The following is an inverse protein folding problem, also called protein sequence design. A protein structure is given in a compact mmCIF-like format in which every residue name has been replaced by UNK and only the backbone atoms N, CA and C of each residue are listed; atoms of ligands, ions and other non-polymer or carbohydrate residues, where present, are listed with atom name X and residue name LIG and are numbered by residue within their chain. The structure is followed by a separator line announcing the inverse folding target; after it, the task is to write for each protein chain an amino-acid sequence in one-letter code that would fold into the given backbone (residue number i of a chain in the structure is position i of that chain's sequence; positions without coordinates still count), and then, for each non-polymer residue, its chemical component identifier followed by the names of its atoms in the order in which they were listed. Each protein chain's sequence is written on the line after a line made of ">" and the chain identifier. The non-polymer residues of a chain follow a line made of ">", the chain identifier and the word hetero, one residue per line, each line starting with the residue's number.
data_IF_622285670488
#
_entry.id   IF_622285670488
#
_cell.length_a   1.000
_cell.length_b   1.000
_cell.length_c   1.000
_cell.angle_alpha   90.00
_cell.angle_beta   90.00
_cell.angle_gamma   90.00
#
_symmetry.space_group_name_H-M   'P 1'
#
loop_
_entity.id
_entity.type
_entity.pdbx_description
1 polymer ?
#
# COMPACT_ATOMS: atom_id res chain seq x y z
N UNK A 1 -28.77 -40.33 34.18
CA UNK A 1 -29.94 -41.00 33.21
C UNK A 1 -29.81 -40.63 32.27
N UNK A 2 -29.00 -40.57 30.87
CA UNK A 2 -28.95 -40.17 29.94
C UNK A 2 -29.98 -40.12 28.95
N UNK A 3 -30.48 -39.03 28.07
CA UNK A 3 -31.62 -38.81 27.21
C UNK A 3 -31.42 -39.05 25.84
N UNK A 4 -31.93 -40.48 25.05
CA UNK A 4 -31.36 -40.76 24.08
C UNK A 4 -31.67 -39.60 22.88
N UNK A 5 -31.20 -39.64 21.69
CA UNK A 5 -31.84 -38.50 21.05
C UNK A 5 -32.99 -39.36 20.21
N UNK A 6 -33.91 -37.99 20.18
CA UNK A 6 -35.13 -38.22 19.31
C UNK A 6 -34.18 -38.15 17.60
N UNK A 7 -35.03 -39.61 17.17
CA UNK A 7 -34.79 -39.75 15.50
C UNK A 7 -35.73 -38.85 14.73
N UNK A 8 -36.16 -37.88 14.01
CA UNK A 8 -36.74 -37.13 13.22
C UNK A 8 -36.59 -37.99 11.94
N UNK A 9 -38.26 -38.79 11.41
CA UNK A 9 -38.12 -39.28 10.16
C UNK A 9 -38.16 -38.46 8.88
N UNK A 10 -37.64 -38.90 8.08
CA UNK A 10 -37.26 -38.33 6.77
C UNK A 10 -38.64 -37.65 6.19
N UNK A 11 -38.15 -36.52 5.18
CA UNK A 11 -39.40 -35.96 4.60
C UNK A 11 -40.32 -36.79 3.24
N UNK A 12 -41.34 -36.79 3.00
CA UNK A 12 -42.17 -37.39 2.16
C UNK A 12 -41.39 -37.65 1.12
N UNK A 13 -41.29 -38.54 0.06
CA UNK A 13 -41.19 -38.25 -1.34
C UNK A 13 -41.91 -37.55 -2.18
N UNK A 14 -41.56 -36.98 -2.81
CA UNK A 14 -42.44 -36.17 -4.07
C UNK A 14 -43.15 -36.74 -4.86
N UNK A 15 -44.64 -36.32 -5.06
CA UNK A 15 -45.61 -37.43 -6.34
C UNK A 15 -45.28 -37.19 -7.27
N UNK A 16 -45.66 -38.11 -8.14
CA UNK A 16 -44.88 -38.19 -9.65
C UNK A 16 -45.89 -37.15 -10.17
N UNK A 17 -45.34 -36.70 -11.39
CA UNK A 17 -45.61 -35.62 -11.90
C UNK A 17 -46.94 -36.11 -13.33
N UNK A 18 -48.07 -35.84 -13.14
CA UNK A 18 -48.81 -35.89 -14.34
C UNK A 18 -48.16 -35.59 -15.85
N UNK A 19 -48.64 -36.99 -16.48
CA UNK A 19 -48.20 -36.65 -17.99
C UNK A 19 -48.69 -35.33 -18.93
N UNK A 20 -48.60 -34.63 -19.30
CA UNK A 20 -48.51 -33.45 -19.61
C UNK A 20 -49.39 -34.03 -21.16
N UNK A 21 -50.65 -33.37 -21.57
CA UNK A 21 -51.67 -33.92 -22.72
C UNK A 21 -50.51 -33.37 -24.04
N UNK A 22 -50.51 -34.50 -24.69
CA UNK A 22 -50.16 -34.70 -26.72
C UNK A 22 -51.13 -33.90 -27.47
N UNK A 23 -50.45 -33.14 -27.60
CA UNK A 23 -50.67 -32.09 -28.54
C UNK A 23 -50.24 -32.59 -30.19
N UNK A 24 -50.94 -33.02 -30.69
CA UNK A 24 -51.49 -33.23 -32.69
C UNK A 24 -51.01 -32.34 -32.89
N UNK A 25 -49.86 -32.65 -34.10
CA UNK A 25 -49.20 -31.52 -34.85
C UNK A 25 -50.20 -31.06 -35.85
N UNK A 26 -50.69 -29.41 -36.32
CA UNK A 26 -51.41 -28.85 -36.95
C UNK A 26 -50.77 -29.29 -38.57
N UNK A 27 -51.05 -29.67 -39.45
CA UNK A 27 -50.39 -29.34 -40.75
C UNK A 27 -50.50 -27.78 -41.27
N UNK A 28 -49.38 -27.43 -41.38
CA UNK A 28 -49.20 -26.06 -42.06
C UNK A 28 -50.03 -25.82 -43.19
N UNK A 29 -51.10 -25.32 -43.68
CA UNK A 29 -51.50 -24.92 -44.76
C UNK A 29 -50.61 -23.95 -45.80
N UNK A 30 -50.32 -24.44 -47.01
CA UNK A 30 -49.41 -23.62 -48.02
C UNK A 30 -50.09 -22.51 -48.45
N UNK A 31 -49.27 -21.30 -47.57
CA UNK A 31 -49.78 -20.03 -48.63
C UNK A 31 -48.82 -19.36 -49.16
N UNK A 32 -48.37 -19.94 -50.21
CA UNK A 32 -47.47 -19.41 -50.94
C UNK A 32 -48.28 -17.90 -51.82
N UNK A 33 -47.55 -17.06 -51.33
CA UNK A 33 -48.35 -15.98 -52.01
C UNK A 33 -47.56 -14.32 -51.71
N UNK A 34 -47.84 -14.47 -50.18
CA UNK A 34 -47.89 -13.16 -49.62
C UNK A 34 -46.18 -12.99 -49.38
N UNK A 35 -44.96 -13.74 -49.09
CA UNK A 35 -43.83 -13.60 -48.46
C UNK A 35 -42.90 -13.63 -50.32
N UNK A 36 -43.59 -13.73 -51.24
CA UNK A 36 -42.92 -13.78 -52.48
C UNK A 36 -43.20 -12.13 -53.13
N UNK A 37 -44.28 -11.74 -52.85
CA UNK A 37 -44.82 -10.44 -52.65
C UNK A 37 -43.74 -9.12 -52.39
N UNK A 38 -43.57 -9.47 -50.55
CA UNK A 38 -42.54 -8.55 -49.75
C UNK A 38 -41.12 -8.69 -50.31
N UNK A 39 -41.05 -9.76 -50.80
CA UNK A 39 -39.59 -9.97 -50.89
C UNK A 39 -39.22 -9.04 -52.62
N UNK A 40 -40.10 -9.25 -53.36
CA UNK A 40 -40.39 -8.59 -54.23
C UNK A 40 -40.01 -6.63 -54.64
N UNK A 41 -41.46 -6.11 -53.13
CA UNK A 41 -41.08 -4.75 -52.73
C UNK A 41 -39.90 -4.58 -52.32
N UNK A 42 -39.39 -5.33 -51.22
CA UNK A 42 -37.95 -4.94 -50.69
C UNK A 42 -36.93 -4.41 -51.73
N UNK A 43 -36.91 -5.78 -52.84
CA UNK A 43 -35.86 -6.12 -53.77
C UNK A 43 -35.87 -4.63 -54.70
N UNK A 44 -36.91 -3.99 -54.80
CA UNK A 44 -37.36 -3.10 -55.95
C UNK A 44 -37.15 -1.60 -54.77
N UNK A 45 -37.67 -1.32 -54.10
CA UNK A 45 -37.64 -0.57 -53.02
C UNK A 45 -35.74 -0.11 -52.67
N UNK A 46 -35.37 -1.31 -52.51
CA UNK A 46 -33.46 -1.14 -52.75
C UNK A 46 -33.14 -0.04 -53.37
N UNK A 47 -33.22 -1.22 -54.63
CA UNK A 47 -32.65 -0.61 -55.79
C UNK A 47 -32.86 0.55 -56.53
N UNK A 48 -34.84 1.27 -56.44
CA UNK A 48 -34.78 2.68 -56.88
C UNK A 48 -34.11 3.78 -55.57
N UNK A 49 -34.11 3.29 -53.83
CA UNK A 49 -33.49 3.76 -53.33
C UNK A 49 -31.65 3.79 -53.35
N UNK A 50 -31.61 2.87 -53.85
CA UNK A 50 -30.13 2.99 -54.14
C UNK A 50 -29.55 4.40 -55.68
N UNK A 51 -30.35 3.99 -56.21
CA UNK A 51 -30.11 4.49 -57.31
C UNK A 51 -30.74 6.04 -57.51
N UNK A 52 -31.59 6.83 -56.43
CA UNK A 52 -32.13 8.22 -56.20
C UNK A 52 -30.66 8.25 -55.24
N UNK A 53 -29.87 7.72 -54.31
CA UNK A 53 -29.43 8.31 -53.59
C UNK A 53 -27.65 8.44 -54.44
N UNK A 54 -27.15 7.72 -55.42
CA UNK A 54 -26.55 7.61 -56.30
C UNK A 54 -26.39 9.09 -57.33
N UNK A 55 -27.66 9.79 -57.47
CA UNK A 55 -27.85 9.74 -58.70
C UNK A 55 -28.50 11.96 -57.68
N UNK A 56 -28.82 11.86 -56.71
CA UNK A 56 -29.07 13.12 -56.19
C UNK A 56 -27.88 13.47 -55.15
N UNK A 57 -27.29 12.43 -54.22
CA UNK A 57 -26.26 12.58 -53.51
C UNK A 57 -24.82 13.89 -53.74
N UNK A 58 -24.91 13.55 -54.85
CA UNK A 58 -23.57 14.53 -55.58
C UNK A 58 -24.18 15.92 -55.88
N UNK A 59 -25.52 15.90 -56.03
CA UNK A 59 -25.81 17.14 -56.45
C UNK A 59 -25.91 17.75 -54.68
N UNK A 60 -26.58 16.85 -54.03
CA UNK A 60 -27.12 18.03 -52.07
C UNK A 60 -25.45 18.18 -51.41
N UNK A 61 -24.33 17.32 -51.72
CA UNK A 61 -23.39 17.07 -50.86
C UNK A 61 -21.97 18.22 -51.36
N UNK A 62 -21.96 19.44 -51.74
CA UNK A 62 -20.87 19.92 -51.87
C UNK A 62 -19.90 19.55 -50.66
N UNK A 63 -18.93 18.29 -51.46
CA UNK A 63 -18.04 18.37 -50.51
C UNK A 63 -16.87 19.19 -50.99
N UNK A 64 -16.61 20.48 -50.19
CA UNK A 64 -15.63 21.26 -50.17
C UNK A 64 -14.72 20.43 -50.19
N UNK A 65 -13.42 20.24 -50.62
CA UNK A 65 -11.93 19.37 -50.22
C UNK A 65 -11.65 20.41 -49.34
N UNK A 66 -12.11 20.47 -47.70
CA UNK A 66 -11.03 20.66 -46.64
C UNK A 66 -9.92 20.57 -46.96
N UNK A 67 -8.72 20.77 -47.63
CA UNK A 67 -7.29 20.73 -47.46
C UNK A 67 -6.90 20.56 -45.90
N UNK A 68 -5.98 19.59 -45.65
CA UNK A 68 -5.18 19.75 -44.33
C UNK A 68 -5.95 18.78 -43.33
N UNK A 69 -6.35 17.61 -43.40
CA UNK A 69 -6.75 16.52 -42.52
C UNK A 69 -5.32 16.83 -41.90
N UNK A 70 -4.91 17.49 -40.77
CA UNK A 70 -3.84 17.91 -39.57
C UNK A 70 -4.22 16.53 -38.82
N UNK A 71 -3.63 15.60 -39.54
CA UNK A 71 -3.48 14.21 -38.34
C UNK A 71 -3.18 15.35 -37.18
N UNK A 72 -4.30 15.55 -35.99
CA UNK A 72 -4.06 15.54 -34.77
C UNK A 72 -2.68 15.14 -34.21
N UNK A 73 -1.46 15.41 -34.06
CA UNK A 73 -0.59 14.46 -33.37
C UNK A 73 -1.63 13.39 -32.21
N UNK A 74 -1.24 12.19 -32.32
CA UNK A 74 -1.92 11.39 -31.94
C UNK A 74 -0.55 11.36 -30.46
N UNK A 75 -1.22 11.90 -29.28
CA UNK A 75 -0.99 12.45 -28.47
C UNK A 75 -0.58 11.15 -27.71
N UNK A 76 -0.05 10.54 -27.80
CA UNK A 76 -0.12 9.00 -26.95
C UNK A 76 -0.22 9.22 -25.38
N UNK A 77 -1.40 9.78 -25.04
CA UNK A 77 -2.19 9.64 -23.72
C UNK A 77 -2.19 8.50 -23.53
N UNK A 78 -1.08 7.66 -22.20
CA UNK A 78 -1.06 6.14 -22.01
C UNK A 78 -2.24 6.67 -21.21
N UNK A 79 -3.03 5.17 -21.66
CA UNK A 79 -4.44 5.36 -21.13
C UNK A 79 -4.01 4.45 -19.92
N UNK A 80 -4.70 4.50 -19.05
CA UNK A 80 -4.32 3.74 -17.25
C UNK A 80 -4.11 2.45 -17.57
N UNK A 81 -4.52 1.72 -18.39
CA UNK A 81 -4.83 0.33 -18.92
C UNK A 81 -2.54 0.02 -19.47
N UNK A 82 -2.52 1.13 -20.48
CA UNK A 82 -1.19 1.39 -21.02
C UNK A 82 -0.02 1.66 -19.73
N UNK A 83 -0.48 2.17 -18.68
CA UNK A 83 1.01 2.63 -17.59
C UNK A 83 0.87 1.56 -16.99
N UNK A 84 -0.02 1.05 -16.28
CA UNK A 84 -0.20 -0.34 -15.47
C UNK A 84 0.72 -1.55 -16.29
N UNK A 85 0.34 -2.00 -17.38
CA UNK A 85 1.48 -2.94 -18.68
C UNK A 85 2.85 -2.60 -18.41
N UNK A 86 2.90 -1.42 -18.70
CA UNK A 86 4.63 -0.98 -18.85
C UNK A 86 5.39 -1.06 -17.43
N UNK A 87 4.57 -0.22 -16.49
CA UNK A 87 5.13 -0.07 -15.15
C UNK A 87 5.40 -2.21 -14.54
N UNK A 88 3.84 -2.91 -15.10
CA UNK A 88 4.67 -3.87 -15.00
C UNK A 88 5.81 -4.81 -15.18
N UNK A 89 6.27 -4.19 -16.47
CA UNK A 89 6.93 -4.98 -17.99
C UNK A 89 8.37 -4.86 -17.08
N UNK A 90 8.23 -3.23 -17.16
CA UNK A 90 9.51 -2.05 -16.83
C UNK A 90 10.40 -2.55 -15.32
N UNK A 91 9.18 -1.78 -14.76
CA UNK A 91 10.07 -1.77 -13.46
C UNK A 91 9.42 -3.09 -12.62
N UNK A 92 8.66 -3.97 -12.81
CA UNK A 92 8.40 -5.27 -12.13
C UNK A 92 10.06 -6.29 -11.67
N UNK A 93 10.80 -5.76 -13.10
CA UNK A 93 12.08 -6.38 -12.67
C UNK A 93 13.06 -5.85 -12.04
N UNK A 94 13.18 -5.06 -11.22
CA UNK A 94 13.55 -4.33 -9.83
C UNK A 94 12.61 -4.98 -8.55
N UNK A 95 11.45 -5.71 -8.64
CA UNK A 95 10.99 -6.16 -7.37
C UNK A 95 11.27 -7.82 -7.65
N UNK A 96 11.86 -7.80 -5.97
CA UNK A 96 12.76 -9.29 -5.62
C UNK A 96 11.30 -9.84 -4.39
N UNK A 97 11.54 -11.31 -4.70
CA UNK A 97 10.98 -12.17 -3.67
C UNK A 97 12.30 -12.25 -2.48
N UNK A 98 12.00 -11.86 -1.23
CA UNK A 98 12.90 -12.53 -0.13
C UNK A 98 12.06 -13.66 0.75
N UNK A 99 13.14 -14.31 0.55
CA UNK A 99 13.38 -15.83 1.40
C UNK A 99 13.80 -15.67 2.92
N UNK A 100 12.60 -15.77 3.71
CA UNK A 100 13.62 -16.34 5.02
C UNK A 100 13.63 -17.51 5.56
N UNK A 101 14.28 -17.88 6.65
CA UNK A 101 14.61 -19.13 7.12
C UNK A 101 14.44 -18.59 8.84
N UNK A 102 14.09 -18.74 9.51
CA UNK A 102 13.78 -18.46 10.66
C UNK A 102 13.56 -19.88 11.73
N UNK A 103 14.39 -19.94 12.44
CA UNK A 103 14.12 -21.30 13.84
C UNK A 103 13.25 -21.31 14.66
N UNK A 104 12.75 -22.41 14.59
CA UNK A 104 11.53 -22.45 15.60
C UNK A 104 12.05 -22.89 16.90
N UNK A 105 11.62 -21.62 17.70
CA UNK A 105 11.93 -21.81 19.55
C UNK A 105 11.26 -23.52 19.95
N UNK A 106 11.04 -24.08 19.05
CA UNK A 106 10.42 -25.36 19.20
C UNK A 106 11.35 -26.67 19.61
N UNK A 107 12.52 -26.70 20.36
CA UNK A 107 13.72 -27.42 20.89
C UNK A 107 13.29 -29.48 20.25
N UNK A 108 12.30 -29.21 20.02
CA UNK A 108 11.74 -30.88 19.65
C UNK A 108 10.80 -30.78 18.44
N UNK A 109 11.05 -29.88 17.73
CA UNK A 109 10.65 -30.17 16.10
C UNK A 109 11.83 -28.88 15.19
N UNK A 110 12.86 -28.95 15.40
CA UNK A 110 13.99 -28.82 14.25
C UNK A 110 13.98 -28.44 12.93
N UNK A 111 12.38 -27.67 12.70
CA UNK A 111 11.59 -27.28 11.63
C UNK A 111 11.93 -26.09 11.38
N UNK A 112 13.41 -25.55 10.14
CA UNK A 112 13.02 -24.27 9.68
C UNK A 112 11.55 -23.84 9.27
N UNK A 113 11.21 -22.74 10.01
CA UNK A 113 10.21 -22.09 9.62
C UNK A 113 10.67 -20.79 8.58
N UNK A 114 9.90 -20.95 6.96
CA UNK A 114 10.21 -20.08 5.88
C UNK A 114 9.07 -19.07 6.09
N UNK A 115 9.61 -17.76 5.95
CA UNK A 115 8.89 -16.34 5.71
C UNK A 115 8.89 -16.33 4.20
N UNK A 116 8.18 -15.12 3.10
CA UNK A 116 8.55 -14.71 2.39
C UNK A 116 7.71 -13.79 2.09
N UNK A 117 8.59 -12.42 1.51
CA UNK A 117 8.41 -10.95 1.47
C UNK A 117 8.54 -10.58 0.25
N UNK A 118 8.48 -9.28 -0.07
CA UNK A 118 9.02 -8.94 -1.25
C UNK A 118 9.90 -7.76 -0.45
N UNK A 119 10.93 -7.24 -1.59
CA UNK A 119 11.80 -5.98 -1.36
C UNK A 119 12.03 -5.45 -3.33
N UNK A 120 12.54 -4.31 -3.16
CA UNK A 120 12.86 -3.73 -4.62
C UNK A 120 14.31 -3.05 -4.41
N UNK A 121 14.63 -3.33 -5.50
CA UNK A 121 16.14 -2.99 -5.94
C UNK A 121 16.23 -1.23 -6.01
N UNK A 122 16.87 -0.44 -5.50
CA UNK A 122 16.89 0.59 -5.10
C UNK A 122 18.33 1.49 -5.95
N UNK A 123 19.27 0.43 -5.56
CA UNK A 123 20.73 0.94 -6.37
C UNK A 123 20.92 -0.37 -7.53
N UNK A 124 21.60 -0.08 -8.54
CA UNK A 124 22.16 -1.10 -9.50
C UNK A 124 22.51 -2.03 -8.94
N UNK A 125 24.22 -1.54 -7.62
CA UNK A 125 25.17 -2.42 -6.89
C UNK A 125 24.21 -3.13 -6.06
N UNK A 126 22.96 -3.43 -5.87
CA UNK A 126 22.39 -4.53 -5.43
C UNK A 126 21.72 -4.09 -3.60
N UNK A 127 21.82 -2.96 -3.93
CA UNK A 127 20.84 -2.51 -2.42
C UNK A 127 19.13 -2.80 -2.56
N UNK A 128 18.80 -3.27 -1.57
CA UNK A 128 17.25 -3.82 -1.82
C UNK A 128 15.86 -3.14 -0.45
N UNK A 129 15.64 -2.36 -0.49
CA UNK A 129 14.26 -2.30 0.30
C UNK A 129 13.07 -2.70 0.57
N UNK A 130 12.87 -2.73 1.94
CA UNK A 130 12.13 -4.13 2.27
C UNK A 130 11.19 -3.49 3.27
N UNK A 131 10.58 -4.42 4.20
CA UNK A 131 9.33 -4.12 5.55
C UNK A 131 10.74 -4.47 6.45
N UNK A 132 10.82 -4.15 7.28
CA UNK A 132 11.47 -4.88 8.83
C UNK A 132 11.05 -5.98 9.30
N UNK A 133 9.87 -6.24 9.53
CA UNK A 133 8.91 -7.75 9.70
C UNK A 133 9.11 -8.57 8.70
N UNK A 134 9.56 -8.11 7.74
CA UNK A 134 10.21 -9.59 6.24
C UNK A 134 11.49 -9.94 6.79
N UNK A 135 12.19 -9.24 7.63
CA UNK A 135 13.76 -9.67 7.73
C UNK A 135 13.89 -9.74 9.25
N UNK A 136 12.63 -9.80 9.90
CA UNK A 136 13.04 -9.66 11.83
C UNK A 136 13.11 -11.19 12.10
N UNK A 137 13.99 -11.50 13.02
CA UNK A 137 14.96 -12.90 13.42
C UNK A 137 15.05 -13.82 12.10
N UNK A 138 14.96 -13.42 11.11
CA UNK A 138 16.12 -14.18 9.82
C UNK A 138 17.26 -14.59 10.29
N UNK A 139 17.71 -15.77 10.60
CA UNK A 139 19.10 -15.96 10.27
C UNK A 139 19.58 -16.58 8.73
N UNK A 140 18.75 -16.60 8.14
CA UNK A 140 19.64 -16.80 6.78
C UNK A 140 18.39 -15.78 5.71
N UNK A 141 18.54 -15.22 5.03
CA UNK A 141 17.92 -14.27 3.76
C UNK A 141 18.92 -14.74 2.44
N UNK A 142 17.41 -14.96 1.61
CA UNK A 142 18.03 -14.80 0.13
C UNK A 142 16.73 -14.18 -0.53
N UNK A 143 17.60 -13.53 -1.87
CA UNK A 143 17.18 -12.67 -2.65
C UNK A 143 16.34 -13.58 -4.04
N UNK A 144 15.25 -13.58 -4.62
CA UNK A 144 15.11 -14.48 -5.67
C UNK A 144 15.12 -13.05 -6.94
N UNK A 145 15.59 -12.84 -8.10
CA UNK A 145 15.33 -11.38 -8.98
C UNK A 145 13.85 -12.31 -9.96
N UNK A 146 12.76 -11.16 -10.62
CA UNK A 146 11.84 -12.12 -11.08
C UNK A 146 12.35 -13.07 -12.69
N UNK A 147 13.38 -12.48 -13.20
CA UNK A 147 13.73 -12.99 -14.31
C UNK A 147 15.09 -14.12 -14.01
N UNK A 148 15.13 -14.23 -13.17
CA UNK A 148 16.57 -15.12 -13.09
C UNK A 148 16.27 -15.93 -11.89
N UNK A 149 16.32 -17.46 -12.58
CA UNK A 149 16.77 -18.67 -11.60
C UNK A 149 17.67 -18.66 -10.51
N UNK A 150 18.57 -17.43 -10.75
CA UNK A 150 19.41 -17.31 -9.25
C UNK A 150 19.21 -17.13 -8.27
N UNK A 151 19.26 -17.51 -7.14
CA UNK A 151 19.05 -16.90 -5.58
C UNK A 151 20.35 -16.24 -5.67
N UNK A 152 20.31 -14.92 -4.81
CA UNK A 152 21.32 -14.26 -4.02
C UNK A 152 21.20 -14.78 -2.28
N UNK A 153 22.30 -14.96 -1.52
CA UNK A 153 22.72 -14.45 -0.28
C UNK A 153 22.49 -12.96 0.05
N UNK A 154 21.72 -12.98 1.10
CA UNK A 154 21.32 -11.33 1.24
C UNK A 154 22.05 -10.92 2.73
N UNK A 155 22.44 -10.47 2.75
CA UNK A 155 22.79 -9.63 4.06
C UNK A 155 21.72 -8.15 4.69
N UNK A 156 21.63 -8.03 5.70
CA UNK A 156 21.12 -6.90 6.14
C UNK A 156 21.56 -6.02 6.45
N UNK A 157 21.77 -4.47 5.99
CA UNK A 157 22.80 -3.57 6.02
C UNK A 157 22.02 -2.38 6.94
N UNK A 158 21.13 -2.71 7.50
CA UNK A 158 20.26 -2.05 8.65
C UNK A 158 19.03 -2.01 8.43
N UNK A 159 18.03 -1.48 10.00
CA UNK A 159 16.97 -1.84 10.17
C UNK A 159 16.52 -0.96 10.98
N UNK A 160 15.41 -0.65 10.58
CA UNK A 160 14.52 0.46 11.52
C UNK A 160 13.09 0.17 11.81
N UNK A 161 13.31 -0.58 12.79
CA UNK A 161 11.78 -1.52 13.25
C UNK A 161 10.55 -0.30 13.29
N UNK A 162 10.81 0.57 14.41
CA UNK A 162 9.76 1.75 14.44
C UNK A 162 9.16 2.43 13.50
N UNK A 163 9.77 2.47 11.99
CA UNK A 163 9.57 2.69 10.92
C UNK A 163 8.96 1.47 9.70
N UNK A 164 9.06 0.39 9.88
CA UNK A 164 9.04 -1.13 9.84
C UNK A 164 9.75 -0.93 8.32
N UNK A 165 11.52 0.08 8.48
CA UNK A 165 11.98 0.05 7.14
C UNK A 165 13.17 -0.86 7.22
N UNK A 166 13.96 -2.42 6.24
CA UNK A 166 14.99 -2.66 5.88
C UNK A 166 16.13 -2.33 4.76
N UNK A 167 17.31 -2.66 4.67
CA UNK A 167 18.28 -2.16 3.71
C UNK A 167 18.38 -3.44 3.72
N UNK A 168 18.87 -4.29 2.36
CA UNK A 168 19.41 -5.63 2.28
C UNK A 168 20.32 -5.31 1.22
N UNK A 169 21.57 -5.82 1.72
CA UNK A 169 22.76 -6.23 0.38
C UNK A 169 22.52 -7.27 -0.28
N UNK A 170 22.51 -7.38 -1.67
CA UNK A 170 23.23 -8.86 -2.38
C UNK A 170 24.25 -8.35 -3.37
N UNK A 171 25.51 -9.23 -3.26
CA UNK A 171 26.53 -9.26 -4.03
C UNK A 171 26.39 -9.63 -5.86
N UNK A 172 25.67 -8.20 -6.17
CA UNK A 172 25.31 -8.29 -7.64
C UNK A 172 25.42 -6.75 -8.23
N UNK A 173 26.02 -6.64 -10.09
CA UNK A 173 25.91 -5.44 -10.34
C UNK A 173 24.91 -5.41 -11.49
N UNK A 174 24.65 -3.93 -11.78
CA UNK A 174 24.10 -3.74 -12.69
C UNK A 174 22.51 -4.30 -13.17
N UNK A 175 21.99 -4.31 -11.67
CA UNK A 175 20.48 -4.52 -11.02
C UNK A 175 19.31 -3.40 -11.87
N UNK A 176 18.37 -3.90 -12.12
CA UNK A 176 17.26 -2.79 -12.12
C UNK A 176 17.31 -2.10 -11.27
N UNK A 177 17.25 -0.66 -11.39
CA UNK A 177 16.69 0.04 -9.84
C UNK A 177 15.59 0.70 -9.95
N UNK A 178 14.62 0.55 -9.08
CA UNK A 178 13.40 1.71 -9.35
C UNK A 178 13.83 3.30 -8.83
N UNK A 179 13.38 4.13 -9.71
CA UNK A 179 13.54 5.40 -9.19
C UNK A 179 12.77 5.93 -8.12
N UNK A 180 12.57 6.98 -6.81
CA UNK A 180 11.98 7.04 -6.12
C UNK A 180 10.96 8.47 -6.61
N UNK A 181 9.99 8.47 -5.87
CA UNK A 181 8.85 9.71 -6.55
C UNK A 181 9.18 10.29 -5.64
N UNK A 182 7.93 11.68 -5.44
CA UNK A 182 7.53 12.42 -4.33
C UNK A 182 6.13 12.45 -3.70
N UNK A 183 6.15 11.90 -2.57
CA UNK A 183 5.46 10.59 -1.93
C UNK A 183 3.91 12.78 -1.29
N UNK A 184 4.94 13.08 -1.14
CA UNK A 184 4.73 14.69 -0.47
C UNK A 184 3.30 15.00 -2.00
N UNK A 185 3.94 14.84 -3.11
CA UNK A 185 3.14 15.49 -4.24
C UNK A 185 1.76 14.44 -4.71
N UNK A 186 1.88 13.63 -3.71
CA UNK A 186 0.51 12.96 -4.00
C UNK A 186 -0.86 13.46 -4.27
N UNK A 187 -1.89 13.19 -4.68
CA UNK A 187 -3.26 13.38 -4.69
C UNK A 187 -4.48 12.26 -4.60
N UNK A 188 -5.34 12.28 -3.66
CA UNK A 188 -6.64 10.98 -3.36
C UNK A 188 -6.67 11.28 -4.69
N UNK A 189 -7.39 10.07 -5.09
CA UNK A 189 -7.39 9.38 -6.56
C UNK A 189 -6.41 9.27 -7.78
N UNK A 190 -5.59 9.49 -7.34
CA UNK A 190 -4.26 9.19 -8.28
C UNK A 190 -3.74 7.42 -8.47
N UNK A 191 -3.42 6.98 -9.75
CA UNK A 191 -3.25 5.84 -9.83
C UNK A 191 -1.74 5.32 -8.77
N UNK A 192 -2.51 4.07 -8.02
CA UNK A 192 -1.77 3.44 -7.51
C UNK A 192 -1.42 1.88 -7.62
N UNK A 193 0.37 1.69 -7.98
CA UNK A 193 0.34 0.36 -8.50
C UNK A 193 1.41 -0.54 -7.30
N UNK A 194 0.42 -1.33 -7.22
CA UNK A 194 1.65 -2.09 -5.79
C UNK A 194 2.11 -3.77 -6.84
N UNK A 195 3.12 -4.11 -6.63
CA UNK A 195 3.95 -5.09 -7.10
C UNK A 195 4.36 -5.58 -5.63
N UNK A 196 3.98 -6.78 -5.67
CA UNK A 196 5.32 -8.03 -5.28
C UNK A 196 5.05 -9.25 -5.06
N UNK A 197 6.15 -9.99 -5.28
CA UNK A 197 6.70 -11.57 -5.54
C UNK A 197 6.31 -12.70 -4.75
N UNK A 198 4.83 -12.63 -4.55
CA UNK A 198 4.55 -13.75 -3.29
C UNK A 198 4.69 -15.51 -4.34
N UNK A 199 5.07 -15.95 -3.24
CA UNK A 199 5.35 -17.70 -3.77
C UNK A 199 6.31 -18.24 -5.28
N UNK A 200 7.51 -17.35 -5.14
CA UNK A 200 8.52 -18.15 -6.06
C UNK A 200 7.21 -17.88 -7.74
N UNK A 201 6.41 -17.28 -7.71
CA UNK A 201 6.05 -17.32 -8.91
C UNK A 201 5.86 -15.75 -9.77
N UNK A 202 6.02 -15.46 -10.76
CA UNK A 202 5.58 -14.28 -11.83
C UNK A 202 4.92 -13.40 -10.53
N UNK A 203 5.52 -12.00 -10.20
CA UNK A 203 5.15 -10.70 -9.43
C UNK A 203 4.04 -10.58 -9.62
N UNK A 204 2.86 -10.95 -8.65
CA UNK A 204 1.56 -10.00 -8.60
C UNK A 204 1.41 -8.82 -9.04
N UNK A 205 1.02 -8.09 -9.47
CA UNK A 205 0.77 -6.72 -9.82
C UNK A 205 -0.87 -6.24 -9.49
N UNK A 206 -1.16 -5.41 -8.60
CA UNK A 206 -2.44 -4.75 -8.18
C UNK A 206 -2.47 -3.35 -8.41
N UNK A 207 -3.62 -3.21 -9.01
CA UNK A 207 -3.92 -1.88 -9.17
C UNK A 207 -5.25 -1.06 -8.42
N UNK A 208 -4.83 0.09 -8.07
CA UNK A 208 -6.19 1.13 -7.44
C UNK A 208 -5.75 2.67 -7.21
N UNK A 209 -6.28 2.90 -6.51
CA UNK A 209 -5.94 4.65 -6.43
C UNK A 209 -5.35 5.03 -5.38
N UNK A 210 -4.85 6.33 -4.27
CA UNK A 210 -4.33 6.68 -3.52
C UNK A 210 -6.14 7.19 -2.75
N UNK A 211 -6.07 6.08 -1.66
CA UNK A 211 -7.56 6.90 -1.50
C UNK A 211 -7.97 7.29 -0.30
N UNK A 212 -6.17 7.65 0.00
CA UNK A 212 -6.25 8.99 1.54
C UNK A 212 -4.72 8.45 1.58
N UNK A 213 -4.04 10.09 2.33
CA UNK A 213 -2.95 10.29 2.83
C UNK A 213 -2.89 10.58 4.41
N UNK A 214 -1.54 10.46 4.69
CA UNK A 214 -1.68 10.59 6.08
C UNK A 214 -2.78 10.38 7.40
N UNK A 215 -2.30 8.71 7.29
CA UNK A 215 -3.43 7.90 7.72
C UNK A 215 -2.54 7.59 9.19
N UNK A 216 -2.86 7.43 10.27
CA UNK A 216 -2.46 6.92 11.75
C UNK A 216 -2.99 5.08 11.40
N UNK A 217 -2.42 4.54 11.35
CA UNK A 217 -2.86 2.95 12.03
C UNK A 217 -2.12 2.39 13.18
N UNK A 218 -2.67 1.43 13.55
CA UNK A 218 -2.18 0.82 14.68
C UNK A 218 -2.30 -0.34 14.10
N UNK A 219 -1.05 -1.29 14.49
CA UNK A 219 -1.02 -2.72 14.05
C UNK A 219 -0.72 -3.36 15.21
N UNK A 220 -1.15 -4.58 15.48
CA UNK A 220 -0.29 -5.63 16.39
C UNK A 220 1.31 -5.81 15.86
N UNK A 221 1.86 -5.62 17.15
CA UNK A 221 3.59 -5.84 17.40
C UNK A 221 3.49 -7.26 17.59
N UNK A 222 4.08 -8.42 16.92
CA UNK A 222 4.24 -9.82 17.30
C UNK A 222 5.86 -9.91 18.67
N UNK A 223 6.34 -8.75 18.20
CA UNK A 223 7.42 -9.38 18.99
C UNK A 223 7.42 -8.47 20.37
N UNK A 224 6.20 -7.78 20.41
CA UNK A 224 6.12 -6.97 22.03
C UNK A 224 4.89 -7.24 22.69
N UNK A 225 4.15 -7.95 21.73
CA UNK A 225 2.78 -8.22 22.25
C UNK A 225 1.59 -6.99 22.39
N UNK A 226 2.49 -5.44 21.77
CA UNK A 226 1.56 -4.61 21.87
C UNK A 226 0.89 -4.26 20.74
N UNK A 227 0.70 -2.72 20.62
CA UNK A 227 0.12 -2.08 19.29
C UNK A 227 1.64 -1.02 18.82
N UNK A 228 1.89 -1.26 17.92
CA UNK A 228 2.68 -0.45 16.91
C UNK A 228 1.87 0.64 16.22
N UNK A 229 2.25 2.33 16.31
CA UNK A 229 1.56 2.77 15.68
C UNK A 229 2.38 3.49 14.13
N UNK A 230 1.92 2.84 12.96
CA UNK A 230 2.64 3.76 11.84
C UNK A 230 1.64 4.67 11.23
N UNK A 231 2.64 5.84 11.38
CA UNK A 231 2.13 7.13 11.23
C UNK A 231 2.47 7.61 9.90
N UNK A 232 2.10 8.54 9.17
CA UNK A 232 2.00 9.20 7.57
C UNK A 232 1.60 7.72 6.61
N UNK A 233 0.70 6.90 7.32
CA UNK A 233 0.48 5.43 6.20
C UNK A 233 -0.42 6.47 4.70
N UNK A 234 -0.21 5.96 3.41
CA UNK A 234 -0.67 5.72 2.69
C UNK A 234 -1.70 4.85 2.47
N UNK A 235 -2.95 5.36 2.34
CA UNK A 235 -4.11 4.55 1.95
C UNK A 235 -4.21 4.28 0.32
N UNK A 236 -4.78 2.68 0.03
CA UNK A 236 -5.05 2.66 -1.22
C UNK A 236 -5.84 1.30 -1.15
N UNK A 237 -6.80 1.00 -2.20
CA UNK A 237 -7.76 0.05 -3.01
C UNK A 237 -7.00 -0.49 -3.63
N UNK A 238 -5.86 -0.50 -4.01
CA UNK A 238 -4.97 -1.52 -4.62
C UNK A 238 -4.96 -3.00 -3.51
N UNK A 239 -5.14 -4.21 -3.90
CA UNK A 239 -5.30 -5.40 -2.74
C UNK A 239 -3.23 -5.17 -2.92
N UNK A 240 -3.41 -4.99 -1.64
CA UNK A 240 -1.90 -5.32 -0.56
C UNK A 240 -2.65 -6.58 0.23
N UNK A 241 -1.68 -7.86 0.20
CA UNK A 241 -1.98 -8.97 0.98
C UNK A 241 -0.65 -9.84 1.26
N UNK A 242 -0.65 -10.79 1.75
CA UNK A 242 0.60 -10.61 2.54
C UNK A 242 1.58 -11.32 1.34
N UNK A 243 2.80 -11.24 1.13
CA UNK A 243 3.24 -11.49 -0.16
C UNK A 243 3.72 -9.78 -1.05
N UNK A 244 3.07 -9.28 -0.87
CA UNK A 244 3.43 -7.82 -1.54
C UNK A 244 4.12 -6.92 -0.52
N UNK A 245 3.77 -7.14 0.93
CA UNK A 245 4.49 -6.64 1.90
C UNK A 245 5.91 -6.02 1.63
N UNK A 246 6.56 -5.65 1.68
CA UNK A 246 8.37 -4.68 1.85
C UNK A 246 8.08 -4.42 0.09
N UNK A 247 7.40 -4.71 -0.79
CA UNK A 247 7.29 -4.49 -2.10
C UNK A 247 6.90 -3.15 -2.45
N UNK A 248 7.12 -2.47 -3.48
CA UNK A 248 6.93 -1.08 -3.95
C UNK A 248 5.00 -0.74 -4.34
N UNK A 249 4.44 0.28 -4.03
CA UNK A 249 3.90 1.27 -4.02
C UNK A 249 4.39 2.32 -5.71
N UNK A 250 4.08 2.16 -6.62
CA UNK A 250 4.33 2.87 -7.79
C UNK A 250 3.30 3.65 -8.50
N UNK A 251 3.42 5.07 -8.60
CA UNK A 251 2.70 5.83 -9.59
C UNK A 251 2.66 5.24 -10.94
N UNK A 252 2.17 6.47 -12.03
CA UNK A 252 2.25 5.87 -12.88
C UNK A 252 3.11 6.18 -14.08
N UNK A 253 4.50 7.09 -13.78
CA UNK A 253 5.41 6.66 -14.07
C UNK A 253 6.58 5.99 -13.68
N UNK A 254 5.80 4.81 -12.64
CA UNK A 254 7.16 3.79 -12.14
C UNK A 254 8.18 4.20 -11.16
N UNK A 255 7.58 5.34 -10.44
CA UNK A 255 8.35 5.35 -9.87
C UNK A 255 7.59 5.25 -8.43
N UNK A 256 8.55 4.87 -7.13
CA UNK A 256 8.20 4.46 -6.02
C UNK A 256 7.56 5.85 -5.49
N UNK A 257 6.40 5.10 -4.64
CA UNK A 257 5.75 6.34 -3.82
C UNK A 257 5.56 6.22 -2.44
N UNK A 258 5.97 4.67 -2.06
CA UNK A 258 5.76 3.89 -0.73
C UNK A 258 6.13 2.81 -0.86
N UNK A 259 6.51 1.78 0.27
CA UNK A 259 6.12 0.41 0.80
C UNK A 259 5.21 0.01 1.32
N UNK A 260 4.78 -0.65 0.12
CA UNK A 260 3.33 -2.25 0.75
C UNK A 260 3.26 -2.74 1.82
N UNK A 261 2.45 -2.17 2.99
CA UNK A 261 2.30 -2.99 4.17
C UNK A 261 1.00 -3.51 4.47
N UNK A 262 1.20 -4.75 4.47
CA UNK A 262 0.44 -6.19 4.64
C UNK A 262 -0.08 -6.36 5.92
N UNK A 263 -1.80 -5.48 6.39
CA UNK A 263 -2.22 -6.03 7.49
C UNK A 263 -3.24 -6.75 7.40
N UNK A 264 -3.44 -7.88 8.56
CA UNK A 264 -4.35 -8.74 8.18
C UNK A 264 -5.56 -8.29 8.18
N UNK A 265 -6.43 -8.65 7.16
CA UNK A 265 -7.92 -8.36 6.22
C UNK A 265 -8.68 -7.96 7.91
N UNK A 266 -8.26 -9.39 8.67
CA UNK A 266 -9.46 -9.10 9.66
C UNK A 266 -9.54 -7.48 10.34
N UNK A 267 -8.71 -7.07 10.52
CA UNK A 267 -8.13 -5.52 10.96
C UNK A 267 -8.33 -4.17 10.31
N UNK A 268 -8.24 -4.76 9.00
CA UNK A 268 -8.10 -3.43 7.84
C UNK A 268 -9.55 -3.37 7.62
N UNK A 269 -9.82 -4.31 7.11
CA UNK A 269 -11.36 -4.35 6.20
C UNK A 269 -10.97 -4.57 5.39
N UNK A 270 -12.18 -4.73 4.08
CA UNK A 270 -12.43 -5.47 3.10
C UNK A 270 -12.04 -4.28 1.98
N UNK A 271 -11.36 -4.32 0.94
CA UNK A 271 -10.46 -3.27 -0.06
C UNK A 271 -9.72 -1.99 0.56
N UNK A 272 -9.31 -2.61 2.03
CA UNK A 272 -7.84 -1.65 2.27
C UNK A 272 -7.13 -1.95 2.52
N UNK A 273 -6.07 -1.16 1.43
CA UNK A 273 -4.53 -1.28 1.42
C UNK A 273 -3.39 -0.22 2.16
N UNK A 274 -2.39 -0.27 2.93
CA UNK A 274 -2.04 0.69 3.18
C UNK A 274 -0.31 0.27 2.74
N UNK A 275 0.22 1.43 2.38
CA UNK A 275 1.73 1.74 2.26
C UNK A 275 2.72 2.46 3.42
N UNK A 276 3.34 2.60 3.54
CA UNK A 276 4.96 3.46 4.56
C UNK A 276 5.17 4.30 3.41
N UNK A 277 5.04 5.99 3.90
CA UNK A 277 5.79 7.18 3.11
C UNK A 277 6.54 6.83 2.31
N UNK A 278 7.04 7.13 1.09
CA UNK A 278 7.71 7.06 0.37
C UNK A 278 9.06 7.75 0.48
N UNK A 279 8.52 9.26 0.55
CA UNK A 279 9.32 10.16 0.89
C UNK A 279 11.16 9.63 2.82
N UNK A 280 9.31 9.42 3.25
CA UNK A 280 10.10 9.11 4.60
C UNK A 280 10.90 7.39 4.35
N UNK A 281 10.12 6.38 3.75
CA UNK A 281 11.08 5.25 3.62
C UNK A 281 12.47 5.69 2.82
N UNK A 282 12.71 6.32 1.79
CA UNK A 282 13.88 6.78 0.76
C UNK A 282 14.69 7.05 2.20
N UNK A 283 14.28 8.51 2.88
CA UNK A 283 15.49 8.83 3.83
C UNK A 283 16.41 7.88 4.87
N UNK A 284 15.10 7.11 5.21
CA UNK A 284 15.24 5.99 6.19
C UNK A 284 16.40 5.29 5.43
N UNK A 285 15.88 4.85 4.29
CA UNK A 285 16.92 3.53 3.57
C UNK A 285 18.03 4.09 3.00
N UNK A 286 18.36 5.29 2.78
CA UNK A 286 19.44 6.37 2.28
C UNK A 286 20.24 6.81 4.46
N UNK A 287 19.97 6.42 5.01
CA UNK A 287 20.69 6.00 6.52
C UNK A 287 21.61 5.27 6.52
N UNK A 288 20.50 3.94 6.65
CA UNK A 288 20.57 2.73 6.48
C UNK A 288 21.91 2.54 5.73
N UNK A 289 21.95 2.49 4.32
CA UNK A 289 22.50 2.95 3.27
C UNK A 289 24.46 3.25 3.50
N UNK A 290 23.84 4.67 4.55
CA UNK A 290 25.23 5.16 4.63
C UNK A 290 25.71 4.94 5.88
N UNK A 291 25.09 4.54 7.11
CA UNK A 291 25.66 4.22 8.45
C UNK A 291 25.01 3.32 9.18
N UNK A 292 24.62 2.60 8.85
CA UNK A 292 23.70 1.00 9.61
C UNK A 292 22.56 1.34 10.19
N UNK A 293 22.45 2.48 10.76
CA UNK A 293 21.41 2.87 11.70
C UNK A 293 20.64 4.62 10.88
N UNK A 294 19.63 4.27 11.73
CA UNK A 294 18.63 5.67 11.57
C UNK A 294 19.08 6.72 12.78
N UNK A 295 19.75 7.85 12.19
CA UNK A 295 19.92 9.01 13.34
C UNK A 295 18.55 9.44 13.59
N UNK A 296 18.32 9.27 15.03
CA UNK A 296 16.89 9.80 15.28
C UNK A 296 17.03 10.82 16.16
N UNK A 297 16.29 12.11 16.59
CA UNK A 297 16.53 13.21 17.47
C UNK A 297 15.97 11.97 18.62
N UNK A 298 16.62 12.12 19.59
CA UNK A 298 16.52 11.92 20.83
C UNK A 298 16.33 13.38 22.33
N UNK A 299 15.18 13.01 22.47
CA UNK A 299 14.72 13.90 23.84
C UNK A 299 14.87 13.13 25.26
N UNK A 300 15.05 11.95 25.49
CA UNK A 300 15.01 11.22 26.56
C UNK A 300 14.01 11.18 27.87
N UNK A 301 12.44 11.32 27.50
CA UNK A 301 11.48 11.02 27.73
C UNK A 301 10.78 9.90 27.38
N UNK A 302 10.23 9.50 28.59
CA UNK A 302 8.80 8.45 28.52
C UNK A 302 7.83 9.22 28.64
N UNK A 303 6.64 9.00 27.91
CA UNK A 303 5.21 10.19 28.13
C UNK A 303 4.02 9.59 27.69
N UNK A 304 3.20 9.86 28.45
CA UNK A 304 1.47 9.72 27.72
C UNK A 304 1.12 10.49 27.15
N UNK A 305 0.56 10.30 25.83
CA UNK A 305 -0.20 11.51 24.76
C UNK A 305 -1.44 11.91 25.87
N UNK A 306 -1.85 13.05 26.13
CA UNK A 306 -3.11 13.42 26.40
C UNK A 306 -3.59 14.12 25.96
N UNK A 307 -5.07 13.38 25.16
CA UNK A 307 -6.21 14.19 24.38
C UNK A 307 -6.86 15.27 25.40
N UNK A 308 -8.08 15.97 24.90
CA UNK A 308 -9.00 16.89 25.92
C UNK A 308 -9.44 16.19 27.24
N UNK A 309 -9.82 14.72 26.76
CA UNK A 309 -10.57 13.92 28.21
C UNK A 309 -9.20 13.40 29.11
N UNK A 310 -8.34 13.50 28.56
CA UNK A 310 -7.30 12.22 29.39
C UNK A 310 -7.00 13.52 30.35
N UNK A 311 -6.73 14.67 29.53
CA UNK A 311 -6.22 15.89 30.21
C UNK A 311 -7.06 16.25 31.18
N UNK A 312 -8.43 16.59 30.88
CA UNK A 312 -9.42 16.37 31.53
C UNK A 312 -9.96 15.62 33.12
N UNK A 313 -9.29 14.65 32.79
CA UNK A 313 -9.36 13.14 33.91
C UNK A 313 -8.90 13.47 34.82
N UNK A 314 -7.37 14.05 34.44
CA UNK A 314 -6.01 14.32 35.50
C UNK A 314 -5.75 15.62 35.94
N UNK A 315 -6.76 16.72 35.53
CA UNK A 315 -6.55 17.52 35.64
C UNK A 315 -5.09 18.70 35.11
N UNK A 316 -5.12 18.15 33.80
CA UNK A 316 -3.56 19.07 33.28
C UNK A 316 -4.20 19.36 31.98
N UNK A 317 -2.72 19.50 31.26
CA UNK A 317 -3.40 20.49 30.02
C UNK A 317 -3.26 19.34 28.96
N UNK A 318 -3.32 19.21 27.71
CA UNK A 318 -3.68 18.45 26.48
C UNK A 318 -1.96 18.66 26.26
N UNK A 319 -1.03 17.66 25.53
CA UNK A 319 0.27 17.26 25.24
C UNK A 319 0.93 15.89 25.97
N UNK A 320 2.46 16.05 25.65
CA UNK A 320 2.69 14.89 26.43
C UNK A 320 3.22 14.70 27.85
N UNK A 321 2.47 13.99 28.60
CA UNK A 321 2.82 13.70 30.00
C UNK A 321 3.79 13.19 30.52
N UNK A 322 5.17 13.93 30.76
CA UNK A 322 6.27 13.21 31.25
C UNK A 322 6.01 12.08 32.27
N UNK A 323 6.43 10.83 31.96
CA UNK A 323 5.97 9.79 33.20
C UNK A 323 7.16 9.20 33.60
N UNK A 324 8.34 9.16 32.92
CA UNK A 324 9.96 9.09 33.26
C UNK A 324 10.83 10.10 32.39
N UNK A 325 12.58 9.95 32.74
CA UNK A 325 13.40 10.85 32.25
C UNK A 325 14.38 9.74 32.26
N UNK A 326 14.90 9.53 31.16
CA UNK A 326 16.10 9.25 31.08
C UNK A 326 17.36 9.80 31.77
N UNK A 327 18.23 9.35 32.68
CA UNK A 327 19.10 9.86 33.14
C UNK A 327 20.31 10.10 32.22
N UNK A 328 20.77 11.23 32.22
CA UNK A 328 21.66 12.17 31.23
C UNK A 328 21.51 12.58 30.31
N UNK A 329 19.90 12.40 29.83
CA UNK A 329 19.50 12.80 28.37
C UNK A 329 19.24 13.90 28.57
N UNK A 330 19.05 14.65 27.03
CA UNK A 330 18.53 16.15 27.14
C UNK A 330 17.58 16.29 27.78
N UNK A 331 16.29 15.83 27.67
CA UNK A 331 15.72 16.39 28.75
C UNK A 331 15.85 16.57 30.24
N UNK A 332 16.85 15.36 30.93
CA UNK A 332 17.04 15.51 32.33
C UNK A 332 17.92 16.90 32.33
N UNK A 333 19.19 17.49 31.22
CA UNK A 333 19.93 18.71 31.46
C UNK A 333 19.20 19.72 31.17
N UNK A 334 18.00 19.63 30.35
CA UNK A 334 17.26 21.00 30.12
C UNK A 334 16.11 21.08 31.10
N UNK A 335 16.56 20.64 32.29
CA UNK A 335 15.46 20.65 33.81
C UNK A 335 14.19 19.87 33.13
N UNK A 336 13.46 19.48 32.72
CA UNK A 336 12.67 18.46 32.45
C UNK A 336 12.77 17.42 33.40
N UNK A 337 11.24 17.83 34.09
CA UNK A 337 10.47 16.71 35.36
C UNK A 337 9.86 15.76 34.98
N UNK A 338 9.71 14.59 35.81
CA UNK A 338 8.76 13.89 35.78
C UNK A 338 7.33 14.30 36.33
N UNK A 339 6.10 14.34 35.20
CA UNK A 339 5.00 15.19 35.83
C UNK A 339 4.63 16.51 34.80
N UNK A 340 5.82 16.65 34.29
CA UNK A 340 5.37 17.96 33.36
C UNK A 340 4.60 17.57 32.13
N UNK A 341 4.02 18.01 31.30
CA UNK A 341 3.34 18.01 30.67
C UNK A 341 3.57 19.32 29.31
N UNK A 342 4.85 18.45 28.54
CA UNK A 342 5.51 19.09 27.02
C UNK A 342 4.30 19.17 26.23
N UNK A 343 3.79 20.46 25.70
CA UNK A 343 2.39 21.65 25.14
C UNK A 343 2.96 21.60 24.06
N UNK A 344 3.93 22.30 23.78
CA UNK A 344 4.73 22.83 22.90
C UNK A 344 6.55 22.54 22.11
N UNK A 345 6.46 22.41 21.02
CA UNK A 345 7.81 21.87 20.70
C UNK A 345 8.43 23.56 19.44
N UNK A 346 9.08 24.20 19.95
CA UNK A 346 9.02 25.18 18.91
C UNK A 346 8.07 25.97 18.13
N UNK A 347 7.22 26.28 19.41
CA UNK A 347 6.06 26.93 18.70
C UNK A 347 4.75 26.18 18.56
N UNK A 348 4.91 24.92 17.83
CA UNK A 348 4.19 23.83 17.08
C UNK A 348 3.59 23.18 18.80
N UNK A 349 2.45 23.26 18.66
CA UNK A 349 1.60 22.14 19.44
C UNK A 349 1.82 21.03 19.54
N UNK A 350 1.77 20.13 20.66
CA UNK A 350 1.50 18.82 20.77
C UNK A 350 0.42 18.44 21.41
N UNK A 351 -0.63 17.56 20.18
CA UNK A 351 -2.08 17.04 20.72
C UNK A 351 -1.66 15.68 19.74
N UNK A 352 -3.02 15.10 20.07
CA UNK A 352 -3.36 13.80 19.16
C UNK A 352 -3.18 13.95 16.97
N UNK A 353 -2.87 14.99 16.75
CA UNK A 353 -2.77 15.47 15.51
C UNK A 353 -1.48 15.53 15.48
N UNK A 354 -0.64 16.12 16.14
CA UNK A 354 1.11 16.29 16.30
C UNK A 354 1.57 15.78 17.59
N UNK A 355 1.76 14.59 17.71
CA UNK A 355 2.24 13.55 18.24
C UNK A 355 3.66 14.04 19.20
N UNK A 356 4.33 14.45 20.21
CA UNK A 356 5.85 14.62 20.63
C UNK A 356 6.75 13.60 19.56
N UNK A 357 6.62 12.56 19.14
CA UNK A 357 7.74 11.91 18.57
C UNK A 357 7.73 12.28 16.90
N UNK A 358 6.37 12.58 16.42
CA UNK A 358 6.66 13.26 14.97
C UNK A 358 7.10 14.71 14.98
N UNK A 359 6.57 15.50 16.46
CA UNK A 359 6.89 16.78 15.89
C UNK A 359 8.63 17.06 15.92
N UNK A 360 9.33 16.06 17.00
CA UNK A 360 10.57 15.54 17.48
C UNK A 360 11.54 15.05 15.91
N UNK A 361 10.73 14.25 15.25
CA UNK A 361 11.59 13.71 13.78
C UNK A 361 11.49 14.84 12.76
N UNK A 362 11.03 16.26 13.34
CA UNK A 362 11.33 17.48 12.11
C UNK A 362 12.85 17.65 12.31
N UNK A 363 13.54 17.67 13.59
CA UNK A 363 14.58 18.26 13.66
C UNK A 363 15.68 17.30 13.77
N UNK A 364 16.53 17.23 13.30
CA UNK A 364 17.98 16.71 13.71
C UNK A 364 18.47 16.41 14.39
N UNK A 365 19.12 15.12 15.28
CA UNK A 365 20.06 15.27 16.45
C UNK A 365 21.01 16.70 16.56
N UNK A 366 21.40 16.99 17.55
CA UNK A 366 22.23 18.27 17.91
C UNK A 366 21.48 19.45 17.70
N UNK A 367 20.25 19.52 17.00
CA UNK A 367 18.86 20.67 16.86
C UNK A 367 18.87 21.42 17.95
N UNK A 368 19.29 22.97 18.66
CA UNK A 368 18.47 23.37 19.85
C UNK A 368 17.43 23.68 19.72
N UNK A 369 16.21 23.08 20.33
CA UNK A 369 14.38 23.48 20.22
C UNK A 369 13.92 23.95 21.42
N UNK A 370 13.18 25.20 21.55
CA UNK A 370 12.40 25.17 22.95
C UNK A 370 11.37 24.25 23.00
N UNK A 371 11.00 23.89 23.91
CA UNK A 371 10.33 22.99 24.63
C UNK A 371 9.41 23.84 26.02
N UNK A 372 8.26 24.03 25.40
CA UNK A 372 7.55 24.26 26.62
C UNK A 372 6.61 23.19 27.01
N UNK A 373 6.79 23.57 28.66
CA UNK A 373 6.09 22.61 29.66
C UNK A 373 5.62 23.34 30.63
N UNK A 374 4.00 22.28 30.94
CA UNK A 374 3.25 22.87 31.96
C UNK A 374 4.05 22.17 33.29
N UNK A 375 3.95 22.83 34.18
CA UNK A 375 4.73 22.34 35.56
C UNK A 375 3.96 23.12 36.32
N UNK A 376 2.69 22.46 37.36
CA UNK A 376 2.86 23.23 38.57
C UNK A 376 1.36 24.76 38.25
N UNK A 377 0.42 24.36 37.98
CA UNK A 377 -0.08 25.68 37.03
C UNK A 377 0.75 26.51 36.09
N UNK A 378 2.13 26.40 35.60
CA UNK A 378 2.40 27.73 35.00
C UNK A 378 3.25 27.05 33.72
N UNK A 379 3.50 27.88 32.55
CA UNK A 379 4.00 26.76 31.34
C UNK A 379 5.50 28.00 31.28
N UNK A 380 6.50 26.92 31.01
CA UNK A 380 7.95 27.25 31.20
C UNK A 380 8.43 27.42 29.79
N UNK A 381 8.81 27.70 29.28
CA UNK A 381 10.22 27.33 27.79
C UNK A 381 11.60 27.06 28.51
N UNK A 382 11.65 26.00 28.07
CA UNK A 382 13.11 25.37 27.82
C UNK A 382 14.48 24.89 26.84
N UNK A 383 14.82 25.25 26.87
CA UNK A 383 15.85 25.04 26.04
C UNK A 383 16.87 23.80 25.83
N UNK A 384 16.36 23.07 24.89
CA UNK A 384 16.56 21.28 25.10
C UNK A 384 17.51 21.11 23.85
N UNK A 385 18.53 20.66 23.68
CA UNK A 385 19.88 20.12 22.27
C UNK A 385 19.37 19.01 22.02
N UNK A 386 18.43 18.13 21.25
CA UNK A 386 18.39 17.14 20.85
C UNK A 386 19.35 15.94 20.63
N UNK A 387 19.52 15.26 21.49
CA UNK A 387 20.54 13.81 21.34
C UNK A 387 19.94 13.21 20.22
N UNK A 388 21.32 11.99 19.87
CA UNK A 388 20.65 10.97 19.03
C UNK A 388 20.63 9.96 20.02
N UNK A 389 18.97 8.91 19.64
CA UNK A 389 18.67 7.92 20.19
C UNK A 389 19.78 6.81 20.27
N UNK A 390 20.15 6.32 21.69
CA UNK A 390 20.91 5.25 21.55
C UNK A 390 21.12 4.01 20.93
#
# INVERSE_FOLDING_TARGET
>A
MASEPQYLPPPPEPAPLSPLPVVKPVRPRRRIGTLGMVLASALIGGLVGSAATILVAPRLIKVTPSGNTVLAPITNTLTEESAVINVADQDGKAVVEIKTTVSSLDQFLQQDMHGIGSGFIVRSDGYIVTNNHVVENARQLQVILRDQVKTYDARVVGTSPEDDVAVLKVDAQNLPALPWGDSSALKVGQLAIAIGSPLGQQNSVTKGVISALHRSISVPDPSSGGTETILNAIQTDAQINPGNSGGPLLNSAGQVVGVNFAIEQAQAGPGLGFALDGNAARDIANQLIQTGHVNRPFLGVTYQQLDETGAAANGLVVGAWVTDITAGSPAARAGIKVHDVITKVNGQAIDDLHPLKDVLRQYPPGTKVGVVIYRGGKSQTLQVTLGTHP
#
